data_IF_053338481436
#
_entry.id   IF_053338481436
#
_cell.length_a   1.000
_cell.length_b   1.000
_cell.length_c   1.000
_cell.angle_alpha   90.00
_cell.angle_beta   90.00
_cell.angle_gamma   90.00
#
_symmetry.space_group_name_H-M   'P 1'
#
loop_
_entity.id
_entity.type
_entity.pdbx_description
1 polymer ?
#
# COMPACT_ATOMS: atom_id res chain seq x y z
N UNK A 1 17.26 18.04 -7.46
CA UNK A 1 16.50 17.29 -5.89
C UNK A 1 15.37 18.20 -5.25
N UNK A 2 14.52 18.21 -5.21
CA UNK A 2 13.17 18.29 -4.10
C UNK A 2 12.28 17.47 -4.68
N UNK A 3 11.73 16.00 -3.74
CA UNK A 3 10.64 15.51 -3.87
C UNK A 3 9.92 16.12 -2.78
N UNK A 4 8.98 17.10 -3.34
CA UNK A 4 7.80 17.79 -2.25
C UNK A 4 7.13 17.34 -1.88
N UNK A 5 7.26 16.54 -0.80
CA UNK A 5 6.01 15.77 0.26
C UNK A 5 5.27 16.54 0.72
N UNK A 6 4.77 17.62 0.14
CA UNK A 6 3.71 18.76 0.85
C UNK A 6 2.67 19.16 -0.13
N UNK A 7 1.71 18.37 -0.13
CA UNK A 7 0.18 18.77 -0.77
C UNK A 7 -0.97 17.84 -1.17
N UNK A 8 -2.05 17.74 -1.71
CA UNK A 8 -2.65 16.24 -2.23
C UNK A 8 -2.48 15.97 -3.39
N UNK A 9 -1.70 15.14 -3.87
CA UNK A 9 -0.78 15.08 -5.20
C UNK A 9 -1.30 13.70 -6.07
N UNK A 10 -2.25 14.22 -6.94
CA UNK A 10 -2.19 12.80 -8.02
C UNK A 10 -1.49 11.56 -8.33
N UNK A 11 -0.38 12.00 -7.47
CA UNK A 11 0.95 11.21 -8.17
C UNK A 11 0.76 10.21 -7.54
N UNK A 12 -0.23 9.57 -6.23
CA UNK A 12 -0.26 8.53 -6.11
C UNK A 12 -1.76 8.38 -5.93
N UNK A 13 -2.51 8.17 -7.19
CA UNK A 13 -4.04 7.63 -7.81
C UNK A 13 -3.85 6.61 -7.88
N UNK A 14 -3.09 5.21 -8.37
CA UNK A 14 -2.29 4.31 -8.99
C UNK A 14 -2.54 3.50 -7.23
N UNK A 15 -2.10 4.35 -6.18
CA UNK A 15 -1.44 4.12 -4.95
C UNK A 15 -3.35 3.77 -3.92
N UNK A 16 -3.94 4.94 -4.56
CA UNK A 16 -5.00 5.51 -3.73
C UNK A 16 -6.32 4.04 -4.48
N UNK A 17 -6.09 3.86 -5.57
CA UNK A 17 -6.74 2.61 -6.17
C UNK A 17 -6.38 1.05 -5.93
N UNK A 18 -5.39 1.22 -5.78
CA UNK A 18 -4.52 0.00 -4.86
C UNK A 18 -5.19 -0.67 -3.89
N UNK A 19 -4.82 0.55 -2.77
CA UNK A 19 -5.10 0.62 -1.39
C UNK A 19 -6.56 -0.02 -1.15
N UNK A 20 -7.98 0.87 -2.05
CA UNK A 20 -9.30 0.49 -2.33
C UNK A 20 -9.19 -1.07 -3.09
N UNK A 21 -8.91 -1.01 -4.10
CA UNK A 21 -8.93 -2.53 -3.94
C UNK A 21 -8.40 -3.63 -3.05
N UNK A 22 -7.55 -3.55 -2.41
CA UNK A 22 -6.60 -4.31 -0.91
C UNK A 22 -7.89 -4.39 -0.12
N UNK A 23 -8.47 -3.45 -0.18
CA UNK A 23 -9.50 -3.37 0.99
C UNK A 23 -10.71 -4.16 1.09
N UNK A 24 -10.96 -4.39 -0.13
CA UNK A 24 -12.22 -4.93 -0.95
C UNK A 24 -11.55 -6.89 -1.31
N UNK A 25 -10.27 -6.89 -1.25
CA UNK A 25 -9.74 -8.67 -1.13
C UNK A 25 -10.08 -8.93 0.14
N UNK A 26 -10.47 -10.20 0.17
CA UNK A 26 -10.71 -10.77 1.68
C UNK A 26 -9.46 -11.38 1.73
N UNK A 27 -8.27 -11.31 1.35
CA UNK A 27 -6.73 -11.87 2.01
C UNK A 27 -5.59 -10.84 0.65
N UNK A 28 -5.46 -9.69 2.45
CA UNK A 28 -4.54 -9.15 1.79
C UNK A 28 -3.33 -9.38 1.89
N UNK A 29 -2.96 -10.68 1.27
CA UNK A 29 -1.51 -11.23 0.94
C UNK A 29 -0.76 -10.67 0.25
N UNK A 30 0.49 -10.98 -0.24
CA UNK A 30 1.30 -10.70 -0.87
C UNK A 30 0.81 -10.98 -2.57
N UNK A 31 0.00 -12.17 -2.74
CA UNK A 31 -0.12 -12.18 -4.09
C UNK A 31 -1.07 -11.21 -4.29
N UNK A 32 -1.75 -10.37 -3.18
CA UNK A 32 -3.15 -9.04 -3.28
C UNK A 32 -2.11 -8.37 -3.89
N UNK A 33 -1.11 -8.02 -2.97
CA UNK A 33 -0.42 -6.51 -3.36
C UNK A 33 0.13 -6.75 -4.73
N UNK A 34 0.88 -8.26 -4.75
CA UNK A 34 1.97 -8.07 -6.69
C UNK A 34 0.27 -7.74 -7.39
N UNK A 35 -1.05 -8.27 -7.00
CA UNK A 35 -1.71 -8.11 -8.35
C UNK A 35 -2.47 -6.97 -8.07
N UNK A 36 -2.61 -6.12 -7.17
CA UNK A 36 -2.55 -4.39 -6.91
C UNK A 36 -1.87 -3.66 -7.93
N UNK A 37 -0.12 -4.13 -7.64
CA UNK A 37 1.14 -3.77 -8.00
C UNK A 37 1.04 -3.29 -10.02
N UNK A 38 0.62 -4.95 -10.64
CA UNK A 38 0.92 -4.80 -12.31
C UNK A 38 -0.88 -4.42 -12.35
N UNK A 39 -1.87 -4.17 -11.71
CA UNK A 39 -3.07 -3.63 -12.21
C UNK A 39 -2.85 -2.38 -12.67
N UNK A 40 -2.10 -1.92 -11.07
CA UNK A 40 -2.82 -0.39 -11.13
C UNK A 40 -0.89 0.94 -11.31
N UNK A 41 -0.15 -0.29 -12.04
CA UNK A 41 0.89 0.29 -12.30
C UNK A 41 2.19 1.04 -11.42
N UNK A 42 1.89 0.13 -9.98
CA UNK A 42 2.59 0.82 -8.84
C UNK A 42 4.04 0.88 -9.13
N UNK A 43 4.91 1.68 -8.52
CA UNK A 43 6.32 1.94 -8.29
C UNK A 43 6.81 0.85 -7.22
N UNK A 44 8.27 0.20 -7.40
CA UNK A 44 8.33 -0.50 -6.10
C UNK A 44 8.48 0.02 -4.93
N UNK A 45 8.93 1.15 -4.77
CA UNK A 45 8.30 2.11 -3.69
C UNK A 45 7.08 2.04 -3.02
N UNK A 46 5.60 2.38 -4.25
CA UNK A 46 4.16 1.56 -3.76
C UNK A 46 4.07 0.40 -3.16
N UNK A 47 4.61 -0.95 -3.92
CA UNK A 47 4.89 -2.10 -3.28
C UNK A 47 5.24 -1.78 -2.24
N UNK A 48 6.42 -1.61 -1.91
CA UNK A 48 6.75 -1.48 -0.48
C UNK A 48 6.24 -1.08 0.80
N UNK A 49 6.45 0.00 0.46
CA UNK A 49 4.87 0.43 0.99
C UNK A 49 3.75 -0.50 1.67
N UNK A 50 2.86 -0.51 0.83
CA UNK A 50 1.96 -1.35 0.86
C UNK A 50 2.07 -2.76 1.67
N UNK A 51 3.37 -3.78 1.17
CA UNK A 51 3.91 -4.82 2.24
C UNK A 51 4.10 -4.19 3.93
N UNK A 52 5.00 -3.16 3.72
CA UNK A 52 5.25 -2.82 5.32
C UNK A 52 3.61 -2.40 6.05
N UNK A 53 2.70 -1.57 5.24
CA UNK A 53 1.74 -1.17 5.51
C UNK A 53 0.59 -2.41 6.48
N UNK A 54 0.63 -3.38 5.31
CA UNK A 54 -0.39 -4.60 5.49
C UNK A 54 0.09 -5.41 6.66
N UNK A 55 1.70 -5.67 6.63
CA UNK A 55 2.13 -6.29 8.07
C UNK A 55 2.28 -5.79 8.87
N UNK A 56 2.21 -4.30 8.64
CA UNK A 56 2.26 -3.54 10.49
C UNK A 56 0.33 -3.59 10.75
N UNK A 57 -0.03 -3.79 10.26
CA UNK A 57 -1.61 -3.98 10.74
C UNK A 57 -1.80 -4.99 11.42
N UNK A 58 -1.45 -6.30 10.40
CA UNK A 58 -1.60 -7.39 10.98
C UNK A 58 -1.26 -7.95 12.23
N UNK A 59 0.37 -7.17 12.23
CA UNK A 59 0.84 -7.29 13.47
C UNK A 59 0.25 -6.09 13.94
N UNK A 60 -0.69 -6.08 14.90
CA UNK A 60 -1.11 -5.35 15.62
C UNK A 60 -0.79 -5.00 16.88
N UNK A 61 -0.32 -4.33 17.74
CA UNK A 61 0.50 -4.09 18.58
C UNK A 61 0.43 -4.85 19.74
N UNK A 62 1.42 -5.78 20.08
CA UNK A 62 1.63 -6.40 21.25
C UNK A 62 1.53 -5.49 22.50
N UNK A 63 0.25 -4.74 22.61
CA UNK A 63 0.26 -4.59 24.65
C UNK A 63 0.78 -5.32 24.98
N UNK A 64 2.02 -4.93 25.63
CA UNK A 64 2.84 -5.76 26.44
C UNK A 64 2.01 -5.13 27.67
N UNK A 65 1.24 -5.85 28.60
CA UNK A 65 0.69 -6.05 29.39
C UNK A 65 2.01 -5.83 30.67
#
# INVERSE_FOLDING_TARGET
MTKNFGSPLPEHEGLRRAVQWLVEQPARNAQAIEEAARRFDLSPVDEEFLLRHFRSVDAGPKRAE
#
